data_IF_720363338888
#
_entry.id   IF_720363338888
#
_cell.length_a   1.000
_cell.length_b   1.000
_cell.length_c   1.000
_cell.angle_alpha   90.00
_cell.angle_beta   90.00
_cell.angle_gamma   90.00
#
_symmetry.space_group_name_H-M   'P 1'
#
loop_
_entity.id
_entity.type
_entity.pdbx_description
1 polymer ?
#
# COMPACT_ATOMS: atom_id res chain seq x y z
N UNK A 1 -36.05 11.81 36.61
CA UNK A 1 -35.89 11.71 35.32
C UNK A 1 -34.82 11.62 34.43
N UNK A 2 -34.24 10.44 33.92
CA UNK A 2 -33.05 10.36 33.45
C UNK A 2 -33.38 11.24 31.75
N UNK A 3 -32.68 12.28 32.17
CA UNK A 3 -32.42 13.10 30.25
C UNK A 3 -31.42 11.74 29.80
N UNK A 4 -32.23 11.40 28.73
CA UNK A 4 -32.46 10.86 27.61
C UNK A 4 -31.11 11.68 27.02
N UNK A 5 -29.85 11.54 26.68
CA UNK A 5 -29.30 12.14 25.73
C UNK A 5 -29.64 11.91 24.43
N UNK A 6 -30.58 12.70 23.64
CA UNK A 6 -30.54 12.52 22.35
C UNK A 6 -29.80 13.18 21.32
N UNK A 7 -28.34 12.58 20.59
CA UNK A 7 -28.09 12.66 20.07
C UNK A 7 -28.75 12.43 18.64
N UNK A 8 -29.21 13.47 18.37
CA UNK A 8 -30.85 13.78 17.54
C UNK A 8 -29.90 14.91 16.48
N UNK A 9 -29.22 15.20 16.15
CA UNK A 9 -28.35 15.91 14.83
C UNK A 9 -27.05 16.04 14.99
N UNK A 10 -25.57 16.05 14.43
CA UNK A 10 -24.01 16.54 14.48
C UNK A 10 -24.90 17.07 13.56
N UNK A 11 -24.96 19.21 13.62
CA UNK A 11 -24.58 19.68 13.08
C UNK A 11 -23.31 20.64 13.21
N UNK A 12 -22.87 20.26 11.99
CA UNK A 12 -21.71 20.55 11.51
C UNK A 12 -21.48 22.11 10.98
N UNK A 13 -20.95 23.01 10.95
CA UNK A 13 -21.13 23.97 10.18
C UNK A 13 -19.72 23.50 8.75
N UNK A 14 -20.23 24.25 7.47
CA UNK A 14 -19.72 23.92 6.46
C UNK A 14 -17.98 24.34 6.88
N UNK A 15 -17.38 25.32 7.86
CA UNK A 15 -16.53 25.66 8.07
C UNK A 15 -15.43 24.03 8.83
N UNK A 16 -16.31 23.74 9.67
CA UNK A 16 -15.83 22.27 10.74
C UNK A 16 -15.86 21.64 9.38
N UNK A 17 -16.98 21.16 8.60
CA UNK A 17 -16.89 20.13 7.81
C UNK A 17 -15.20 20.19 6.50
N UNK A 18 -15.31 21.26 6.41
CA UNK A 18 -13.90 21.91 5.69
C UNK A 18 -12.56 21.37 6.63
N UNK A 19 -12.36 21.65 7.49
CA UNK A 19 -11.66 21.19 8.55
C UNK A 19 -11.36 19.88 9.03
N UNK A 20 -12.35 19.09 9.32
CA UNK A 20 -12.11 18.16 8.95
C UNK A 20 -11.73 17.20 7.72
N UNK A 21 -12.38 17.46 6.84
CA UNK A 21 -12.01 17.27 5.05
C UNK A 21 -10.49 17.44 5.32
N UNK A 22 -9.91 18.56 5.15
CA UNK A 22 -8.38 18.55 4.88
C UNK A 22 -7.78 17.97 6.06
N UNK A 23 -8.22 17.71 7.08
CA UNK A 23 -7.25 17.00 8.33
C UNK A 23 -7.40 15.39 8.15
N UNK A 24 -8.22 14.87 7.66
CA UNK A 24 -8.48 13.41 7.64
C UNK A 24 -7.91 13.24 6.20
N UNK A 25 -7.59 13.76 4.94
CA UNK A 25 -6.85 13.68 3.91
C UNK A 25 -5.68 13.98 4.28
N UNK A 26 -5.13 15.30 4.94
CA UNK A 26 -3.70 15.07 4.91
C UNK A 26 -2.88 13.99 5.71
N UNK A 27 -3.87 13.85 6.82
CA UNK A 27 -3.59 12.42 7.93
C UNK A 27 -3.15 11.22 6.96
N UNK A 28 -4.54 10.69 6.25
CA UNK A 28 -3.78 9.90 5.36
C UNK A 28 -3.41 9.81 4.29
N UNK A 29 -3.18 11.19 3.65
CA UNK A 29 -2.12 11.14 2.53
C UNK A 29 -0.64 11.13 2.52
N UNK A 30 -0.93 12.19 3.84
CA UNK A 30 0.65 12.48 4.35
C UNK A 30 0.87 11.57 5.35
N UNK A 31 0.37 10.47 5.73
CA UNK A 31 0.93 9.25 6.63
C UNK A 31 2.44 9.29 6.25
N UNK A 32 3.38 9.12 7.45
CA UNK A 32 4.66 9.07 7.56
C UNK A 32 4.85 8.15 6.90
N UNK A 33 3.89 6.63 6.85
CA UNK A 33 3.97 5.38 6.75
C UNK A 33 4.15 5.26 4.77
N UNK A 34 3.06 6.08 4.45
CA UNK A 34 2.60 6.19 3.27
C UNK A 34 3.76 6.57 2.56
N UNK A 35 4.23 7.92 2.78
CA UNK A 35 5.22 8.43 2.01
C UNK A 35 6.59 8.20 2.33
N UNK A 36 6.97 7.08 3.35
CA UNK A 36 8.31 6.67 3.75
C UNK A 36 8.12 5.24 2.37
N UNK A 37 7.38 4.87 2.03
CA UNK A 37 7.49 3.73 0.95
C UNK A 37 6.74 4.04 -0.43
N UNK A 38 6.23 4.82 -0.77
CA UNK A 38 5.34 5.24 -1.75
C UNK A 38 5.94 7.14 -2.05
N UNK A 39 5.86 7.12 -3.40
CA UNK A 39 6.34 8.56 -3.84
C UNK A 39 4.64 9.14 -4.55
N UNK A 40 4.08 10.44 -3.87
CA UNK A 40 3.12 10.80 -4.30
C UNK A 40 2.89 11.90 -5.36
N UNK A 41 2.35 11.91 -6.31
CA UNK A 41 1.89 12.40 -7.75
C UNK A 41 0.68 13.29 -7.51
N UNK A 42 0.61 14.62 -6.80
CA UNK A 42 -0.65 15.78 -6.52
C UNK A 42 -0.99 16.09 -8.15
N UNK A 43 -2.11 16.31 -7.89
CA UNK A 43 -2.37 17.16 -9.40
C UNK A 43 -3.16 15.71 -10.41
N UNK A 44 -3.34 14.63 -9.85
CA UNK A 44 -3.61 13.36 -11.09
C UNK A 44 -4.97 13.59 -10.97
N UNK A 45 -5.98 14.64 -11.76
CA UNK A 45 -7.48 14.31 -11.36
C UNK A 45 -8.23 13.28 -12.61
N UNK A 46 -7.35 13.53 -13.80
CA UNK A 46 -7.76 13.18 -15.15
C UNK A 46 -6.54 12.29 -15.40
N UNK A 47 -6.88 11.57 -16.71
CA UNK A 47 -6.41 10.22 -17.60
C UNK A 47 -5.04 11.94 -18.11
N UNK A 48 -3.68 11.22 -17.35
CA UNK A 48 -2.59 12.35 -17.86
C UNK A 48 -1.34 11.49 -17.99
N UNK A 49 -0.97 11.71 -19.37
CA UNK A 49 0.71 10.82 -19.59
C UNK A 49 1.71 11.52 -19.39
N UNK A 50 2.56 10.82 -18.13
CA UNK A 50 3.76 11.36 -18.27
C UNK A 50 4.69 10.18 -19.01
N UNK A 51 5.62 11.11 -19.63
CA UNK A 51 6.81 10.67 -20.36
C UNK A 51 8.00 10.65 -19.78
N UNK A 52 8.94 9.46 -20.15
CA UNK A 52 10.40 9.29 -19.49
C UNK A 52 10.88 9.64 -20.25
N UNK A 53 12.45 10.32 -20.73
CA UNK A 53 12.80 10.64 -22.00
C UNK A 53 14.25 9.15 -21.48
N UNK A 54 14.38 8.27 -21.94
CA UNK A 54 15.79 7.42 -22.26
C UNK A 54 16.05 7.44 -22.91
N UNK A 55 17.86 8.51 -23.01
CA UNK A 55 19.05 8.12 -24.03
C UNK A 55 19.41 6.95 -24.00
N UNK A 56 20.26 6.55 -24.80
CA UNK A 56 21.09 5.82 -24.76
C UNK A 56 21.90 5.73 -26.29
N UNK A 57 22.90 5.23 -26.23
CA UNK A 57 23.95 5.18 -27.53
C UNK A 57 25.29 4.78 -27.22
N UNK A 58 26.20 3.96 -27.70
CA UNK A 58 27.52 4.49 -27.87
C UNK A 58 27.93 5.56 -28.71
N UNK A 59 28.36 7.30 -27.68
CA UNK A 59 28.74 8.07 -28.32
C UNK A 59 29.56 8.47 -28.05
N UNK A 60 31.04 8.97 -28.95
CA UNK A 60 32.03 9.70 -28.10
C UNK A 60 32.69 8.37 -29.06
N UNK A 61 33.70 8.72 -30.49
CA UNK A 61 34.57 7.99 -30.95
C UNK A 61 35.97 9.50 -31.15
N UNK A 62 37.50 8.58 -31.35
CA UNK A 62 38.50 9.24 -31.66
C UNK A 62 38.04 10.30 -32.87
N UNK A 63 38.66 11.58 -32.82
CA UNK A 63 38.45 12.83 -33.92
C UNK A 63 38.84 12.18 -34.51
N UNK A 64 37.57 12.20 -35.84
CA UNK A 64 37.71 11.68 -37.21
C UNK A 64 38.71 12.48 -38.17
N UNK A 65 39.43 13.92 -37.50
CA UNK A 65 39.85 14.57 -38.96
C UNK A 65 38.66 15.82 -39.72
N UNK A 66 38.77 15.32 -40.96
CA UNK A 66 37.75 16.31 -41.44
C UNK A 66 36.88 16.23 -42.00
N UNK A 67 36.70 14.87 -42.11
CA UNK A 67 34.94 14.31 -42.71
C UNK A 67 34.60 13.03 -41.32
N UNK A 68 34.05 13.78 -40.55
CA UNK A 68 33.18 13.06 -39.31
C UNK A 68 32.28 12.18 -39.41
N UNK A 69 32.13 10.92 -39.43
CA UNK A 69 30.75 10.01 -39.08
C UNK A 69 29.94 10.50 -38.29
N UNK A 70 28.43 11.04 -38.66
CA UNK A 70 28.03 11.07 -37.03
C UNK A 70 27.91 10.28 -36.30
N UNK A 71 27.63 9.81 -35.18
CA UNK A 71 27.11 8.90 -34.14
C UNK A 71 25.68 8.65 -34.20
N UNK A 72 25.13 7.34 -34.05
CA UNK A 72 23.22 7.27 -34.01
C UNK A 72 22.90 7.59 -32.22
N UNK A 73 22.39 8.54 -32.04
CA UNK A 73 22.01 8.67 -30.88
C UNK A 73 20.54 8.30 -30.60
N UNK A 74 20.06 6.71 -30.22
CA UNK A 74 18.76 6.76 -30.29
C UNK A 74 18.02 7.72 -28.62
N UNK A 75 17.17 8.27 -28.88
CA UNK A 75 15.92 8.46 -27.86
C UNK A 75 14.65 7.87 -27.76
N UNK A 76 14.85 7.11 -26.54
CA UNK A 76 13.66 6.47 -26.24
C UNK A 76 12.69 7.31 -25.42
N UNK A 77 11.63 7.00 -25.58
CA UNK A 77 10.17 7.68 -24.33
C UNK A 77 9.45 6.67 -24.34
N UNK A 78 9.39 6.40 -23.01
CA UNK A 78 8.73 5.21 -22.20
C UNK A 78 7.76 6.23 -21.72
N UNK A 79 6.04 5.65 -22.14
CA UNK A 79 4.87 6.78 -21.28
C UNK A 79 4.25 6.13 -20.28
N UNK A 80 3.93 6.87 -18.92
CA UNK A 80 3.07 5.96 -18.05
C UNK A 80 1.88 6.42 -17.72
N UNK A 81 0.66 6.15 -18.25
CA UNK A 81 -0.85 6.55 -18.04
C UNK A 81 -1.23 6.47 -16.96
N UNK A 82 -1.58 7.85 -16.32
CA UNK A 82 -2.75 7.77 -15.22
C UNK A 82 -3.58 7.61 -15.60
N UNK A 83 -4.67 6.67 -14.91
CA UNK A 83 -6.25 6.57 -15.00
C UNK A 83 -6.64 6.40 -13.93
N UNK A 84 -6.68 8.19 -13.05
CA UNK A 84 -7.69 7.73 -11.78
C UNK A 84 -9.23 7.47 -11.67
N UNK A 85 -9.23 6.58 -10.88
CA UNK A 85 -10.52 6.00 -10.39
C UNK A 85 -11.18 6.79 -9.19
N UNK A 86 -12.48 7.09 -9.35
CA UNK A 86 -13.29 7.61 -8.22
C UNK A 86 -13.15 6.11 -7.24
N UNK A 87 -13.37 6.38 -6.17
CA UNK A 87 -14.14 5.62 -5.06
C UNK A 87 -14.68 6.44 -4.13
N UNK A 88 -15.65 5.47 -3.22
CA UNK A 88 -16.24 5.94 -2.27
C UNK A 88 -16.17 5.43 -0.81
N UNK A 89 -16.32 5.93 0.30
CA UNK A 89 -16.61 5.29 1.60
C UNK A 89 -17.46 5.87 2.08
N UNK A 90 -18.23 4.81 2.00
CA UNK A 90 -19.77 5.10 2.23
C UNK A 90 -20.61 4.41 3.73
N UNK A 91 -20.60 4.93 5.08
CA UNK A 91 -20.47 4.80 6.22
C UNK A 91 -22.46 5.09 7.10
N UNK A 92 -23.21 4.24 7.05
CA UNK A 92 -23.76 4.41 7.98
C UNK A 92 -23.48 3.82 9.95
N UNK A 93 -24.53 4.59 10.61
CA UNK A 93 -23.88 3.81 11.86
C UNK A 93 -25.22 4.45 13.07
N UNK A 94 -26.01 3.62 13.31
CA UNK A 94 -26.79 3.68 14.03
C UNK A 94 -26.49 4.42 15.37
N UNK A 95 -27.28 5.60 16.03
CA UNK A 95 -27.31 6.43 17.47
C UNK A 95 -27.53 5.63 18.20
N UNK A 96 -27.78 4.36 18.31
CA UNK A 96 -28.12 3.91 19.57
C UNK A 96 -26.73 2.60 20.01
N UNK A 97 -25.98 2.32 18.95
CA UNK A 97 -24.84 1.76 18.69
C UNK A 97 -23.34 1.84 19.48
N UNK A 98 -23.79 3.28 18.80
CA UNK A 98 -22.44 4.86 19.15
C UNK A 98 -22.56 4.77 21.10
N UNK A 99 -23.69 4.84 21.45
CA UNK A 99 -23.87 5.45 23.13
C UNK A 99 -23.11 3.75 23.74
N UNK A 100 -22.77 2.73 23.50
CA UNK A 100 -21.95 1.60 24.41
C UNK A 100 -20.34 2.13 24.08
N UNK A 101 -20.02 2.53 22.87
CA UNK A 101 -18.73 3.25 22.48
C UNK A 101 -18.21 4.57 23.06
N UNK A 102 -19.18 5.25 22.98
CA UNK A 102 -18.77 6.85 23.74
C UNK A 102 -19.10 6.52 25.38
N UNK A 103 -19.25 5.60 25.88
CA UNK A 103 -19.64 4.83 27.20
C UNK A 103 -18.51 4.31 27.59
N UNK A 104 -17.91 3.65 26.65
CA UNK A 104 -16.48 3.01 27.04
C UNK A 104 -15.41 4.54 26.76
N UNK A 105 -15.77 5.09 26.09
CA UNK A 105 -14.31 5.80 25.83
C UNK A 105 -14.56 7.03 27.19
N UNK A 106 -15.43 7.56 27.60
CA UNK A 106 -15.90 8.68 28.19
C UNK A 106 -15.09 7.52 29.90
N UNK A 107 -15.25 6.24 29.77
CA UNK A 107 -14.74 5.77 31.05
C UNK A 107 -12.89 5.57 30.98
N UNK A 108 -12.39 5.48 29.47
CA UNK A 108 -11.35 6.00 29.77
C UNK A 108 -10.78 6.67 29.55
N UNK A 109 -11.27 7.52 29.40
CA UNK A 109 -11.03 9.12 29.76
C UNK A 109 -11.73 9.66 31.39
N UNK A 110 -11.79 9.03 32.13
CA UNK A 110 -12.58 9.23 33.39
C UNK A 110 -13.37 10.67 33.12
N UNK A 111 -14.13 10.43 32.58
CA UNK A 111 -15.12 11.70 31.99
C UNK A 111 -16.57 11.21 32.12
N UNK A 112 -17.84 11.64 32.45
CA UNK A 112 -18.72 11.64 32.55
C UNK A 112 -19.45 11.58 30.74
N UNK A 113 -20.19 10.43 30.56
CA UNK A 113 -20.76 10.27 29.05
C UNK A 113 -21.56 11.75 28.94
N UNK A 114 -22.15 12.63 29.83
CA UNK A 114 -23.03 13.49 29.91
C UNK A 114 -21.88 15.02 29.63
N UNK A 115 -21.16 15.01 29.63
CA UNK A 115 -19.59 15.48 29.90
C UNK A 115 -19.18 15.75 28.04
N UNK A 116 -19.16 14.86 27.04
CA UNK A 116 -18.60 14.15 25.86
C UNK A 116 -19.46 15.70 25.14
N UNK A 117 -18.61 16.24 24.27
CA UNK A 117 -19.15 17.29 23.25
C UNK A 117 -18.70 16.78 22.45
N UNK A 118 -19.92 17.23 21.34
CA UNK A 118 -19.42 17.01 19.94
C UNK A 118 -18.55 16.90 19.42
N UNK A 119 -17.28 17.75 19.88
CA UNK A 119 -15.82 17.66 19.10
C UNK A 119 -14.79 16.40 19.85
N UNK A 120 -15.45 16.34 21.03
CA UNK A 120 -14.56 14.95 21.36
C UNK A 120 -15.16 13.22 21.00
N UNK A 121 -16.52 13.76 20.27
CA UNK A 121 -17.04 12.21 19.83
C UNK A 121 -16.64 12.49 18.30
N UNK A 122 -16.07 13.52 17.31
CA UNK A 122 -16.23 13.69 16.50
C UNK A 122 -14.46 12.96 16.32
N UNK A 123 -14.08 13.18 17.27
CA UNK A 123 -12.60 12.83 16.99
C UNK A 123 -12.28 11.63 17.46
N UNK A 124 -13.26 10.55 18.02
CA UNK A 124 -13.19 9.11 17.82
C UNK A 124 -13.81 8.54 16.36
N UNK A 125 -14.78 9.21 15.60
CA UNK A 125 -15.17 8.88 14.75
C UNK A 125 -14.36 9.23 13.41
N UNK A 126 -13.45 10.03 13.74
CA UNK A 126 -12.47 10.55 12.57
C UNK A 126 -11.26 9.18 12.70
N UNK A 127 -10.62 9.45 14.23
CA UNK A 127 -9.78 8.75 14.31
C UNK A 127 -9.68 7.03 13.76
N UNK A 128 -10.88 6.65 14.05
CA UNK A 128 -11.45 4.93 13.80
C UNK A 128 -11.12 5.32 11.75
N UNK A 129 -12.16 6.33 11.41
CA UNK A 129 -12.01 6.29 10.05
C UNK A 129 -11.27 6.77 9.44
N UNK A 130 -10.33 7.35 9.36
CA UNK A 130 -8.57 7.70 9.20
C UNK A 130 -7.83 6.12 9.41
N UNK A 131 -7.88 5.08 10.22
CA UNK A 131 -7.24 4.15 10.68
C UNK A 131 -8.02 3.03 9.05
N UNK A 132 -8.96 3.19 9.01
CA UNK A 132 -9.77 2.33 8.14
C UNK A 132 -9.82 2.80 6.68
N UNK A 133 -9.39 4.14 6.42
CA UNK A 133 -8.84 4.31 5.09
C UNK A 133 -7.31 4.20 4.67
N UNK A 134 -6.86 4.53 6.09
CA UNK A 134 -5.31 4.37 5.26
C UNK A 134 -5.30 2.61 5.31
N UNK A 135 -5.73 1.64 5.72
CA UNK A 135 -6.23 0.11 5.40
C UNK A 135 -6.69 0.04 4.08
N UNK A 136 -7.12 1.19 3.44
CA UNK A 136 -7.96 0.54 2.56
C UNK A 136 -7.48 1.36 1.28
N UNK A 137 -6.78 2.27 1.27
CA UNK A 137 -5.45 2.65 0.60
C UNK A 137 -4.52 1.98 0.57
N UNK A 138 -3.90 0.82 1.11
CA UNK A 138 -3.17 -0.21 1.13
C UNK A 138 -3.26 -0.94 0.48
N UNK A 139 -4.88 -1.58 0.41
CA UNK A 139 -5.15 -2.74 -0.54
C UNK A 139 -6.20 -2.10 -2.04
N UNK A 140 -5.89 -1.24 -2.13
CA UNK A 140 -6.11 -0.06 -3.23
C UNK A 140 -4.39 -0.15 -3.79
N UNK A 141 -3.39 0.33 -3.41
CA UNK A 141 -2.20 0.71 -3.98
C UNK A 141 -1.86 -1.04 -4.12
N UNK A 142 -1.87 -1.88 -3.28
CA UNK A 142 -1.16 -3.34 -3.26
C UNK A 142 -2.10 -4.74 -4.08
N UNK A 143 -3.10 -5.10 -3.79
CA UNK A 143 -3.94 -5.81 -3.95
C UNK A 143 -5.28 -5.59 -4.84
N UNK A 144 -5.10 -4.39 -5.13
CA UNK A 144 -6.52 -4.61 -6.30
C UNK A 144 -5.99 -5.09 -7.72
N UNK A 145 -7.05 -5.77 -8.19
CA UNK A 145 -6.89 -6.89 -9.40
C UNK A 145 -8.29 -6.40 -9.84
N UNK A 146 -8.41 -5.41 -11.34
CA UNK A 146 -9.58 -5.04 -12.16
C UNK A 146 -10.14 -6.56 -12.70
N UNK A 147 -9.18 -8.01 -12.43
CA UNK A 147 -9.96 -9.32 -12.85
C UNK A 147 -9.88 -10.03 -11.83
N UNK A 148 -9.90 -9.40 -10.47
CA UNK A 148 -10.14 -10.11 -9.12
C UNK A 148 -11.60 -11.11 -8.78
N UNK A 149 -11.18 -12.40 -8.80
CA UNK A 149 -12.02 -13.09 -8.81
C UNK A 149 -12.16 -14.24 -7.70
N UNK A 150 -13.28 -14.42 -6.91
CA UNK A 150 -13.12 -15.46 -5.72
C UNK A 150 -12.48 -16.57 -6.17
N UNK A 151 -11.61 -17.05 -5.22
CA UNK A 151 -11.00 -18.69 -5.86
C UNK A 151 -11.83 -19.43 -6.13
N UNK A 152 -11.80 -20.42 -6.71
CA UNK A 152 -12.65 -21.98 -6.96
C UNK A 152 -11.50 -22.84 -7.24
N UNK A 153 -11.51 -23.89 -6.63
CA UNK A 153 -10.68 -24.79 -6.95
C UNK A 153 -10.65 -25.96 -8.45
N UNK A 154 -11.50 -25.40 -9.00
CA UNK A 154 -11.70 -26.02 -10.53
C UNK A 154 -11.40 -24.91 -11.49
N UNK A 155 -10.93 -23.22 -11.09
CA UNK A 155 -10.62 -22.72 -11.46
C UNK A 155 -9.52 -21.69 -10.86
N UNK A 156 -8.25 -21.47 -11.79
CA UNK A 156 -7.42 -20.85 -10.96
C UNK A 156 -7.28 -19.13 -11.56
N UNK A 157 -8.46 -18.05 -10.89
CA UNK A 157 -8.57 -17.05 -11.29
C UNK A 157 -7.19 -15.96 -11.00
N UNK A 158 -7.04 -15.13 -11.88
CA UNK A 158 -6.29 -14.37 -12.23
C UNK A 158 -5.70 -13.22 -10.74
N UNK A 159 -7.01 -12.89 -10.13
CA UNK A 159 -7.02 -12.45 -8.89
C UNK A 159 -7.82 -13.06 -8.08
N UNK A 160 -6.85 -13.95 -7.18
CA UNK A 160 -7.34 -14.48 -6.14
C UNK A 160 -7.91 -14.00 -4.87
N UNK A 161 -9.13 -14.27 -4.55
CA UNK A 161 -9.57 -13.66 -3.33
C UNK A 161 -10.39 -14.53 -2.76
N UNK A 162 -10.10 -14.87 -1.31
CA UNK A 162 -10.62 -15.51 -0.32
C UNK A 162 -12.30 -15.92 -1.12
N UNK A 163 -12.54 -17.20 -0.65
CA UNK A 163 -14.13 -17.31 -1.31
C UNK A 163 -15.09 -16.59 -0.40
N UNK A 164 -16.07 -16.47 -0.85
CA UNK A 164 -17.22 -15.39 -0.04
C UNK A 164 -16.93 -14.11 -0.12
N UNK A 165 -16.05 -13.42 0.13
CA UNK A 165 -15.32 -12.12 0.35
C UNK A 165 -15.88 -10.98 -1.39
N UNK A 166 -16.71 -9.93 -0.99
CA UNK A 166 -17.08 -9.41 -2.41
C UNK A 166 -15.71 -8.86 -3.03
N UNK A 167 -15.55 -8.98 -4.29
CA UNK A 167 -14.77 -8.66 -5.28
C UNK A 167 -14.76 -7.13 -5.48
N UNK A 168 -15.78 -6.48 -4.88
CA UNK A 168 -16.50 -5.42 -5.58
C UNK A 168 -15.26 -4.40 -4.77
N UNK A 169 -14.75 -5.19 -3.48
CA UNK A 169 -13.48 -4.29 -2.60
C UNK A 169 -12.27 -4.01 -3.14
N UNK A 170 -11.87 -5.04 -4.09
CA UNK A 170 -10.41 -5.47 -4.83
C UNK A 170 -10.38 -4.97 -6.43
N UNK A 171 -11.33 -4.64 -6.86
CA UNK A 171 -11.42 -4.34 -8.28
C UNK A 171 -11.45 -3.02 -8.86
N UNK A 172 -11.00 -1.87 -8.33
CA UNK A 172 -11.31 -0.64 -8.88
C UNK A 172 -10.33 0.10 -9.71
N UNK A 173 -8.91 -0.75 -8.99
CA UNK A 173 -7.86 -0.57 -10.00
C UNK A 173 -6.66 -1.81 -10.55
N UNK A 174 -5.35 -1.87 -11.06
CA UNK A 174 -4.73 -2.65 -10.92
C UNK A 174 -3.50 -2.22 -10.21
N UNK A 175 -3.30 -2.80 -8.91
CA UNK A 175 -2.83 -2.26 -7.75
C UNK A 175 -0.70 -3.13 -8.01
N UNK A 176 -0.32 -2.99 -7.50
CA UNK A 176 1.25 -3.13 -7.86
C UNK A 176 1.54 -4.43 -8.11
N UNK A 177 0.82 -5.56 -7.34
CA UNK A 177 0.95 -6.67 -7.16
C UNK A 177 0.40 -7.36 -8.38
N UNK A 178 -0.83 -6.82 -9.62
CA UNK A 178 -0.59 -6.87 -10.66
C UNK A 178 0.40 -6.52 -11.83
N UNK A 179 0.65 -5.40 -11.16
CA UNK A 179 1.80 -4.89 -12.26
C UNK A 179 2.66 -5.37 -12.16
N UNK A 180 3.18 -5.83 -11.19
CA UNK A 180 4.69 -6.40 -10.94
C UNK A 180 4.92 -7.57 -11.45
N UNK A 181 3.59 -8.23 -11.24
CA UNK A 181 2.89 -9.49 -12.10
C UNK A 181 3.17 -10.40 -13.45
N UNK A 182 2.42 -8.92 -14.29
CA UNK A 182 2.59 -8.38 -15.62
C UNK A 182 3.81 -8.60 -16.07
N UNK A 183 4.94 -7.57 -15.14
CA UNK A 183 5.97 -7.04 -15.82
C UNK A 183 7.30 -8.43 -15.33
N UNK A 184 6.99 -9.29 -14.81
CA UNK A 184 7.76 -10.33 -14.12
C UNK A 184 7.66 -11.52 -15.84
N UNK A 185 6.26 -11.58 -15.92
CA UNK A 185 5.63 -12.41 -17.04
C UNK A 185 6.90 -12.07 -18.28
N UNK A 186 6.68 -10.72 -18.68
CA UNK A 186 7.57 -10.31 -19.73
C UNK A 186 8.97 -10.35 -19.35
N UNK A 187 9.62 -10.36 -18.20
CA UNK A 187 10.94 -10.25 -18.19
C UNK A 187 10.75 -11.01 -16.95
N UNK A 188 11.26 -12.40 -16.87
CA UNK A 188 11.45 -13.15 -16.07
C UNK A 188 12.55 -13.19 -14.84
N UNK A 189 13.81 -12.84 -15.65
CA UNK A 189 15.30 -12.62 -14.76
C UNK A 189 15.03 -11.42 -13.39
N UNK A 190 13.64 -11.24 -13.60
CA UNK A 190 13.29 -10.05 -12.15
C UNK A 190 12.34 -10.83 -11.16
N UNK A 191 12.34 -12.14 -11.01
CA UNK A 191 11.52 -13.26 -9.84
C UNK A 191 11.92 -14.08 -9.61
N UNK A 192 12.32 -14.06 -8.42
CA UNK A 192 13.17 -14.97 -7.99
C UNK A 192 12.15 -16.05 -6.86
N UNK A 193 12.14 -17.16 -7.17
CA UNK A 193 10.67 -17.90 -6.29
C UNK A 193 11.00 -18.10 -5.33
N UNK A 194 10.59 -18.04 -4.14
CA UNK A 194 9.95 -18.50 -2.53
C UNK A 194 9.87 -19.66 -2.84
N UNK A 195 10.41 -20.59 -2.19
CA UNK A 195 10.00 -22.13 -2.38
C UNK A 195 8.96 -22.44 -1.00
N UNK A 196 8.88 -21.42 -0.20
CA UNK A 196 8.12 -21.92 1.02
C UNK A 196 6.70 -21.40 0.65
N UNK A 197 6.02 -20.50 -1.02
CA UNK A 197 5.12 -20.47 -0.97
C UNK A 197 4.26 -21.52 -1.96
N UNK A 198 5.13 -22.55 -2.47
CA UNK A 198 4.96 -23.88 -3.09
C UNK A 198 4.19 -24.82 -2.13
N UNK A 199 4.32 -24.74 -0.62
CA UNK A 199 3.94 -25.96 -0.03
C UNK A 199 2.56 -26.10 -0.04
N UNK A 200 2.16 -27.19 0.45
CA UNK A 200 0.87 -27.85 0.34
C UNK A 200 -0.23 -27.20 1.25
N UNK A 201 0.32 -26.83 2.86
CA UNK A 201 -0.51 -26.46 3.64
C UNK A 201 0.43 -25.27 4.30
N UNK A 202 -0.60 -24.15 4.92
CA UNK A 202 -0.19 -22.85 5.73
C UNK A 202 0.62 -23.42 6.83
N UNK A 203 0.78 -24.48 7.46
CA UNK A 203 1.86 -24.27 8.69
C UNK A 203 3.16 -24.79 8.00
N UNK A 204 3.04 -25.71 6.64
CA UNK A 204 4.26 -25.82 5.81
C UNK A 204 5.09 -24.47 5.15
N UNK A 205 3.75 -23.68 4.74
CA UNK A 205 4.40 -22.57 4.01
C UNK A 205 4.86 -21.54 5.03
N UNK A 206 4.27 -21.66 6.20
CA UNK A 206 5.16 -20.78 7.41
C UNK A 206 6.10 -21.09 8.16
N UNK A 207 6.68 -22.62 7.95
CA UNK A 207 7.69 -23.36 8.84
C UNK A 207 8.38 -23.55 7.55
N UNK A 208 8.45 -23.19 6.54
CA UNK A 208 9.53 -23.70 5.58
C UNK A 208 10.05 -21.85 5.17
N UNK A 209 9.50 -20.86 5.46
CA UNK A 209 10.19 -19.77 6.06
C UNK A 209 11.09 -19.76 7.00
N UNK A 210 12.36 -20.24 6.90
CA UNK A 210 13.01 -20.25 7.67
C UNK A 210 14.24 -19.35 7.71
N UNK A 211 15.55 -19.08 8.68
CA UNK A 211 16.38 -18.27 8.72
C UNK A 211 17.50 -18.22 7.71
N UNK A 212 17.79 -19.16 7.05
CA UNK A 212 18.28 -19.61 5.75
C UNK A 212 17.63 -19.37 4.42
N UNK A 213 16.49 -19.98 4.48
CA UNK A 213 15.89 -19.24 3.25
C UNK A 213 15.76 -18.05 3.02
N UNK A 214 15.32 -17.54 4.14
CA UNK A 214 15.59 -15.82 4.05
C UNK A 214 16.43 -14.81 3.58
N UNK A 215 17.64 -15.30 4.17
CA UNK A 215 18.59 -15.17 3.92
C UNK A 215 18.75 -15.30 2.40
N UNK A 216 18.95 -16.66 1.87
CA UNK A 216 18.96 -16.51 0.88
C UNK A 216 18.22 -16.41 -0.33
N UNK A 217 16.81 -15.72 0.05
CA UNK A 217 15.93 -15.27 -0.49
C UNK A 217 16.63 -13.75 -0.74
N UNK A 218 16.75 -12.99 -0.11
CA UNK A 218 17.24 -11.71 -0.07
C UNK A 218 18.42 -11.08 -0.61
N UNK A 219 19.28 -12.68 -0.84
CA UNK A 219 21.08 -12.30 -1.42
C UNK A 219 20.50 -12.16 -3.26
N UNK A 220 19.53 -13.56 -2.86
CA UNK A 220 19.32 -13.85 -4.45
C UNK A 220 18.36 -12.54 -5.49
N UNK A 221 17.45 -11.62 -4.64
CA UNK A 221 16.84 -10.58 -5.06
C UNK A 221 18.22 -9.75 -5.45
N UNK A 222 19.23 -9.36 -4.25
CA UNK A 222 19.75 -8.43 -4.50
C UNK A 222 20.70 -9.07 -5.52
N UNK A 223 21.69 -10.18 -5.82
CA UNK A 223 22.18 -10.32 -7.24
C UNK A 223 21.32 -10.08 -8.39
N UNK A 224 19.67 -10.89 -8.15
CA UNK A 224 19.37 -9.94 -9.39
C UNK A 224 18.97 -9.22 -10.39
N UNK A 225 19.02 -8.23 -9.18
CA UNK A 225 19.17 -6.57 -8.91
C UNK A 225 20.11 -6.25 -10.54
N UNK A 226 19.21 -4.95 -11.19
CA UNK A 226 19.99 -4.59 -11.98
C UNK A 226 21.51 -3.92 -11.12
N UNK A 227 22.24 -3.61 -12.66
CA UNK A 227 23.76 -3.07 -11.97
C UNK A 227 23.44 -1.29 -11.90
N UNK A 228 22.29 -1.04 -12.42
CA UNK A 228 22.35 0.44 -12.30
C UNK A 228 20.92 0.92 -11.08
N UNK A 229 20.51 -0.29 -10.70
CA UNK A 229 19.80 -0.34 -9.55
C UNK A 229 20.84 -0.57 -7.98
N UNK A 230 21.84 -1.75 -8.35
CA UNK A 230 22.31 -1.46 -7.37
C UNK A 230 23.72 -0.55 -6.85
N UNK A 231 24.34 0.15 -8.07
CA UNK A 231 24.70 1.54 -7.89
C UNK A 231 24.07 2.73 -7.60
N UNK A 232 22.70 2.71 -7.59
CA UNK A 232 21.93 4.18 -7.14
C UNK A 232 21.62 4.47 -5.40
N UNK A 233 21.97 3.35 -5.03
CA UNK A 233 21.74 3.26 -3.25
C UNK A 233 20.53 3.80 -2.66
N UNK A 234 19.71 3.43 -3.83
CA UNK A 234 18.23 4.20 -3.08
C UNK A 234 17.07 2.95 -3.52
N UNK A 235 17.84 1.78 -2.83
CA UNK A 235 17.12 0.40 -2.76
C UNK A 235 16.47 0.32 -1.68
N UNK A 236 15.15 -0.09 -1.72
CA UNK A 236 14.48 -1.16 -0.30
C UNK A 236 13.91 -2.42 -0.68
N UNK A 237 14.41 -3.37 0.24
CA UNK A 237 13.61 -4.63 0.26
C UNK A 237 11.97 -3.90 0.98
N UNK A 238 11.17 -4.09 0.33
CA UNK A 238 10.23 -4.48 1.20
C UNK A 238 9.21 -5.84 1.38
N UNK A 239 9.09 -6.11 2.77
CA UNK A 239 9.29 -7.95 2.76
C UNK A 239 7.72 -8.16 4.00
N UNK A 240 7.33 -8.98 3.44
CA UNK A 240 6.22 -10.00 4.89
C UNK A 240 6.82 -10.09 5.75
N UNK A 241 6.36 -9.70 6.97
CA UNK A 241 6.53 -9.85 8.57
C UNK A 241 7.74 -10.69 8.75
N UNK A 242 6.59 -12.06 8.19
CA UNK A 242 7.48 -13.37 8.00
C UNK A 242 8.84 -13.94 7.58
N UNK A 243 9.33 -12.62 6.74
CA UNK A 243 10.94 -13.04 5.69
C UNK A 243 11.98 -12.18 6.62
N UNK A 244 10.84 -11.12 7.50
CA UNK A 244 11.49 -10.36 8.47
C UNK A 244 12.29 -10.93 9.63
N UNK A 245 11.46 -11.69 10.71
CA UNK A 245 11.31 -12.36 11.46
C UNK A 245 12.35 -13.17 11.16
N UNK A 246 12.29 -14.40 10.07
CA UNK A 246 13.21 -15.18 9.76
C UNK A 246 14.76 -14.54 9.47
N UNK A 247 14.53 -13.37 8.90
CA UNK A 247 15.84 -12.98 8.14
C UNK A 247 16.68 -12.47 9.87
N UNK A 248 16.02 -11.75 11.17
CA UNK A 248 16.31 -11.57 12.08
C UNK A 248 17.41 -12.64 13.05
N UNK A 249 16.24 -14.33 13.15
CA UNK A 249 16.53 -15.29 13.59
C UNK A 249 18.10 -15.87 12.86
N UNK A 250 17.86 -15.57 11.35
CA UNK A 250 19.45 -15.61 10.50
C UNK A 250 20.66 -14.78 11.32
N UNK A 251 20.39 -13.00 11.52
CA UNK A 251 21.42 -12.70 12.08
C UNK A 251 22.04 -13.05 13.42
N UNK A 252 20.48 -13.22 14.58
CA UNK A 252 21.27 -13.59 15.54
C UNK A 252 21.79 -14.61 16.24
N UNK A 253 21.65 -15.66 14.73
CA UNK A 253 21.97 -17.44 14.89
C UNK A 253 23.42 -17.24 14.23
N UNK A 254 23.98 -15.87 13.98
CA UNK A 254 25.31 -15.51 13.77
C UNK A 254 26.09 -15.04 14.36
N UNK A 255 25.44 -14.85 15.34
CA UNK A 255 25.95 -13.70 16.43
C UNK A 255 26.49 -12.08 16.27
N UNK A 256 25.37 -11.56 15.17
CA UNK A 256 25.26 -10.10 14.31
C UNK A 256 23.98 -9.66 15.43
N UNK A 257 24.38 -8.67 16.15
CA UNK A 257 23.59 -8.15 16.91
C UNK A 257 22.71 -6.67 15.49
N UNK A 258 21.56 -7.57 15.62
CA UNK A 258 20.70 -6.85 14.66
C UNK A 258 19.62 -6.19 15.35
N UNK A 259 19.60 -5.12 15.43
CA UNK A 259 19.08 -4.20 15.93
C UNK A 259 17.85 -3.19 14.82
N UNK A 260 16.66 -3.65 15.06
CA UNK A 260 16.00 -2.40 13.64
C UNK A 260 16.53 -1.09 14.17
N UNK A 261 16.52 -0.58 12.75
CA UNK A 261 16.65 0.99 12.97
C UNK A 261 15.67 2.03 12.43
N UNK A 262 15.67 2.73 13.10
CA UNK A 262 14.14 3.57 12.82
C UNK A 262 14.90 4.48 11.55
N UNK A 263 14.35 4.58 10.39
CA UNK A 263 14.51 5.41 9.41
C UNK A 263 14.08 7.00 9.48
N UNK A 264 14.54 7.64 8.53
CA UNK A 264 14.38 9.11 9.03
C UNK A 264 12.47 9.27 8.67
N UNK A 265 11.94 8.22 7.85
CA UNK A 265 10.60 8.46 7.38
C UNK A 265 9.69 7.99 9.11
N UNK A 266 10.57 7.50 10.13
CA UNK A 266 9.91 6.67 11.13
C UNK A 266 10.03 5.26 11.13
N UNK A 267 9.97 4.82 10.30
CA UNK A 267 9.80 3.25 9.61
C UNK A 267 10.91 2.46 10.13
N UNK A 268 10.57 1.26 10.82
CA UNK A 268 11.89 0.08 11.24
C UNK A 268 11.93 -0.68 10.24
N UNK A 269 13.06 -0.76 10.17
CA UNK A 269 13.99 -1.74 8.83
C UNK A 269 15.66 -2.68 9.72
N UNK A 270 15.45 -3.44 9.05
CA UNK A 270 16.96 -4.60 9.23
C UNK A 270 17.54 -3.85 8.28
N UNK A 271 18.88 -4.54 8.11
CA UNK A 271 19.86 -3.80 6.83
C UNK A 271 20.70 -5.13 6.04
N UNK A 272 20.19 -5.22 4.70
CA UNK A 272 20.72 -6.67 4.27
C UNK A 272 22.08 -5.81 3.18
N UNK A 273 23.21 -6.25 3.31
CA UNK A 273 23.91 -5.53 2.14
C UNK A 273 24.52 -4.18 2.37
N UNK A 274 23.87 -3.36 3.23
CA UNK A 274 24.18 -1.95 3.07
C UNK A 274 22.00 -0.79 2.81
N UNK A 275 21.24 -1.87 2.45
CA UNK A 275 19.99 -1.67 1.39
C UNK A 275 19.07 -1.69 3.18
N UNK A 276 17.95 -1.43 3.26
CA UNK A 276 17.08 -1.72 4.15
C UNK A 276 15.89 -2.30 3.73
N UNK A 277 16.02 -3.51 4.81
CA UNK A 277 14.86 -4.62 4.84
C UNK A 277 13.80 -3.44 5.34
N UNK A 278 12.85 -3.26 5.17
CA UNK A 278 11.15 -2.84 5.58
C UNK A 278 10.53 -3.57 6.01
N UNK A 279 9.93 -4.48 6.86
CA UNK A 279 8.61 -5.55 6.79
C UNK A 279 7.16 -4.40 6.55
N UNK A 280 6.65 -5.27 5.97
CA UNK A 280 5.27 -4.77 5.97
C UNK A 280 3.81 -5.13 6.26
N UNK A 281 3.41 -5.09 7.92
CA UNK A 281 2.99 -5.94 8.39
C UNK A 281 1.44 -6.30 8.29
N UNK A 282 0.75 -5.11 6.88
CA UNK A 282 -0.22 -4.56 6.33
C UNK A 282 -0.29 -6.23 5.20
N UNK A 283 0.68 -6.30 4.78
CA UNK A 283 1.08 -7.14 3.56
C UNK A 283 0.56 -8.58 4.09
N UNK A 284 0.94 -8.94 5.20
CA UNK A 284 0.21 -10.27 6.26
C UNK A 284 -0.80 -10.10 6.53
N UNK A 285 -1.38 -8.89 7.13
CA UNK A 285 -2.63 -8.82 7.45
C UNK A 285 -3.67 -8.82 6.10
N UNK A 286 -3.46 -8.25 4.87
CA UNK A 286 -4.20 -8.51 3.82
C UNK A 286 -4.24 -10.15 3.23
N UNK A 287 -2.65 -10.88 2.82
CA UNK A 287 -2.86 -11.79 2.78
C UNK A 287 -3.90 -12.82 3.42
N UNK A 288 -3.44 -12.88 4.88
CA UNK A 288 -4.57 -13.70 5.48
C UNK A 288 -5.64 -13.57 5.78
N UNK A 289 -6.45 -12.23 5.68
CA UNK A 289 -7.69 -11.71 5.11
C UNK A 289 -8.38 -12.23 4.18
N UNK A 290 -7.67 -11.78 2.70
CA UNK A 290 -8.04 -11.85 1.54
C UNK A 290 -7.75 -12.68 0.36
N UNK A 291 -6.68 -13.34 1.01
CA UNK A 291 -5.52 -14.36 -0.17
C UNK A 291 -5.55 -15.78 0.68
N UNK A 292 -6.68 -15.93 1.64
CA UNK A 292 -6.65 -17.56 2.19
C UNK A 292 -7.53 -18.04 1.05
N UNK A 293 -7.02 -19.42 0.91
CA UNK A 293 -7.16 -20.57 -0.28
C UNK A 293 -7.79 -21.72 -0.04
N UNK A 294 -8.11 -21.41 2.18
CA UNK A 294 -8.66 -22.60 2.67
C UNK A 294 -7.43 -23.35 3.20
N UNK A 295 -6.56 -24.26 2.29
CA UNK A 295 -5.78 -25.27 2.66
C UNK A 295 -3.99 -24.55 3.01
N UNK A 296 -4.11 -23.54 1.90
CA UNK A 296 -3.19 -22.45 2.03
C UNK A 296 -3.17 -20.90 1.89
N UNK A 297 -2.34 -20.33 2.02
CA UNK A 297 -2.36 -18.91 1.23
C UNK A 297 -1.37 -18.98 0.39
N UNK A 298 -1.95 -17.60 -0.64
CA UNK A 298 -1.95 -17.33 -1.93
C UNK A 298 -0.60 -16.63 -1.81
N UNK A 299 0.22 -17.09 -1.81
CA UNK A 299 2.02 -16.79 -1.92
C UNK A 299 2.13 -15.81 -0.64
N UNK A 300 2.19 -16.40 0.49
CA UNK A 300 2.22 -15.72 1.99
C UNK A 300 3.25 -15.09 2.43
N UNK A 301 4.61 -15.36 1.69
CA UNK A 301 5.83 -14.87 1.50
C UNK A 301 6.25 -13.89 -0.10
N UNK A 302 6.00 -12.22 0.38
CA UNK A 302 6.09 -11.79 -0.68
C UNK A 302 7.54 -11.02 -0.18
N UNK A 303 8.49 -10.57 -0.99
CA UNK A 303 9.37 -9.35 -1.16
C UNK A 303 9.15 -8.60 -2.28
N UNK A 304 9.86 -7.41 -2.29
CA UNK A 304 9.77 -6.68 -3.65
C UNK A 304 11.13 -5.72 -3.33
N UNK A 305 12.25 -5.84 -4.10
CA UNK A 305 13.42 -5.02 -4.14
C UNK A 305 13.04 -3.91 -5.03
N UNK A 306 13.27 -2.66 -4.75
CA UNK A 306 12.39 -1.61 -5.50
C UNK A 306 13.21 0.11 -4.98
N UNK A 307 13.31 0.45 -6.18
CA UNK A 307 13.48 2.25 -5.45
C UNK A 307 12.39 2.77 -5.44
N UNK A 308 12.17 3.61 -4.23
CA UNK A 308 10.76 4.58 -3.64
C UNK A 308 10.35 5.38 -5.00
N UNK A 309 11.15 5.80 -5.47
CA UNK A 309 10.62 6.83 -6.38
C UNK A 309 10.11 5.60 -7.67
N UNK A 310 10.08 4.13 -8.45
CA UNK A 310 9.56 3.74 -8.86
C UNK A 310 7.76 3.14 -8.29
N UNK A 311 7.33 3.28 -7.50
CA UNK A 311 6.20 2.80 -6.61
C UNK A 311 5.11 4.62 -6.46
N UNK A 312 4.38 4.90 -7.28
CA UNK A 312 4.17 6.03 -7.68
C UNK A 312 2.51 5.97 -7.03
N UNK A 313 1.90 6.87 -6.76
CA UNK A 313 0.59 7.36 -6.13
C UNK A 313 0.26 8.13 -6.97
N UNK A 314 -0.86 8.57 -7.77
CA UNK A 314 -1.44 9.41 -8.53
C UNK A 314 -2.98 9.92 -7.22
N UNK A 315 -2.87 11.29 -6.74
CA UNK A 315 -3.93 11.27 -5.83
C UNK A 315 -4.24 13.45 -6.62
N UNK A 316 -5.32 13.68 -6.68
CA UNK A 316 -5.85 15.30 -6.60
C UNK A 316 -4.97 15.76 -5.93
N UNK A 317 -4.99 17.59 -6.29
CA UNK A 317 -4.47 18.57 -5.46
C UNK A 317 -5.10 18.53 -4.56
N UNK A 318 -4.31 19.12 -3.39
CA UNK A 318 -4.91 19.27 -2.22
C UNK A 318 -6.22 20.74 -2.57
N UNK A 319 -6.33 21.44 -3.36
CA UNK A 319 -7.81 21.95 -4.06
C UNK A 319 -8.61 21.59 -4.62
N UNK A 320 -8.47 20.14 -5.08
CA UNK A 320 -9.54 19.19 -5.67
C UNK A 320 -9.75 17.90 -4.72
N UNK A 321 -9.13 18.02 -2.91
CA UNK A 321 -9.62 16.82 -2.72
C UNK A 321 -11.00 16.05 -2.54
N UNK A 322 -11.55 15.36 -2.72
CA UNK A 322 -12.81 14.61 -2.99
C UNK A 322 -13.38 15.28 -1.62
N UNK A 323 -15.31 14.48 -1.83
CA UNK A 323 -15.85 15.42 -0.87
C UNK A 323 -15.88 14.68 -0.10
N UNK A 324 -16.17 15.37 1.42
CA UNK A 324 -15.73 14.87 2.54
C UNK A 324 -17.62 14.95 3.45
N UNK A 325 -18.39 14.58 3.98
CA UNK A 325 -20.25 15.12 4.15
C UNK A 325 -20.49 13.84 5.29
N UNK A 326 -20.86 14.54 6.36
CA UNK A 326 -21.27 14.10 7.15
C UNK A 326 -22.66 14.76 7.57
N UNK A 327 -23.65 13.95 8.04
CA UNK A 327 -25.08 13.93 7.83
C UNK A 327 -25.69 13.05 8.87
N UNK A 328 -26.90 13.68 9.49
CA UNK A 328 -27.69 13.04 10.37
C UNK A 328 -29.33 12.66 9.98
N UNK A 329 -29.79 11.57 9.36
CA UNK A 329 -31.02 11.50 8.57
C UNK A 329 -31.92 10.98 9.40
N UNK A 330 -33.05 11.77 9.90
CA UNK A 330 -34.10 12.06 10.98
C UNK A 330 -35.09 10.61 10.67
N UNK A 331 -35.01 10.15 9.12
CA UNK A 331 -35.97 9.13 8.59
C UNK A 331 -34.92 7.56 9.31
N UNK A 332 -33.91 7.23 8.77
CA UNK A 332 -33.59 6.33 9.00
C UNK A 332 -32.91 6.65 10.61
N UNK A 333 -32.60 7.32 11.23
CA UNK A 333 -32.38 7.53 12.48
C UNK A 333 -30.89 7.25 12.53
N UNK A 334 -29.89 7.56 11.18
CA UNK A 334 -28.63 6.84 11.68
C UNK A 334 -27.55 8.26 10.71
N UNK A 335 -26.65 8.31 11.24
CA UNK A 335 -25.19 9.44 11.03
C UNK A 335 -24.73 8.65 9.65
N UNK A 336 -24.33 9.39 8.59
CA UNK A 336 -24.15 8.94 7.68
C UNK A 336 -22.68 10.06 7.19
N UNK A 337 -21.60 9.36 7.08
CA UNK A 337 -20.24 9.83 7.01
C UNK A 337 -20.06 9.00 4.83
N UNK A 338 -19.90 10.47 4.14
CA UNK A 338 -19.00 9.96 2.78
C UNK A 338 -17.87 10.33 2.53
N UNK A 339 -16.91 10.04 2.05
CA UNK A 339 -15.85 10.30 1.31
C UNK A 339 -15.89 9.62 0.08
N UNK A 340 -15.26 10.81 -1.14
CA UNK A 340 -14.79 10.35 -1.83
C UNK A 340 -14.05 10.98 -2.14
N UNK A 341 -12.72 10.68 -3.51
CA UNK A 341 -11.77 10.68 -4.14
C UNK A 341 -11.41 9.92 -5.08
N UNK A 342 -9.94 10.50 -5.75
CA UNK A 342 -10.11 9.60 -6.50
C UNK A 342 -8.07 8.91 -6.86
N UNK A 343 -8.04 7.89 -6.84
CA UNK A 343 -7.09 7.13 -6.56
C UNK A 343 -6.70 6.41 -7.93
N UNK A 344 -5.19 6.55 -8.47
CA UNK A 344 -4.08 5.41 -9.06
C UNK A 344 -2.90 4.94 -8.54
N UNK A 345 -2.11 4.01 -8.67
CA UNK A 345 -1.01 3.24 -8.28
C UNK A 345 -0.41 2.90 -9.65
N UNK A 346 0.91 3.23 -10.17
CA UNK A 346 1.74 2.78 -11.14
C UNK A 346 2.64 2.64 -11.05
N UNK A 347 3.49 1.51 -11.33
CA UNK A 347 5.27 0.86 -11.19
C UNK A 347 5.43 2.24 -12.46
N UNK A 348 6.33 2.89 -12.09
CA UNK A 348 6.91 3.88 -13.23
C UNK A 348 7.90 3.22 -13.90
N UNK A 349 8.62 2.25 -13.64
CA UNK A 349 9.84 1.49 -14.02
C UNK A 349 9.68 -0.03 -13.93
N UNK A 350 8.78 -0.74 -14.85
CA UNK A 350 9.08 -2.32 -15.23
C UNK A 350 10.35 -2.97 -14.78
N UNK A 351 10.94 -2.24 -14.94
CA UNK A 351 13.10 -3.13 -15.10
C UNK A 351 13.76 -2.63 -13.65
N UNK A 352 13.22 -1.81 -13.30
CA UNK A 352 13.63 -1.47 -11.99
C UNK A 352 13.44 -2.11 -10.56
N UNK A 353 13.22 -3.38 -10.48
CA UNK A 353 12.74 -4.00 -9.35
C UNK A 353 13.15 -5.43 -9.19
N UNK A 354 12.92 -6.45 -8.43
CA UNK A 354 12.95 -7.54 -8.08
C UNK A 354 12.00 -8.06 -7.19
N UNK A 355 11.62 -9.06 -7.71
CA UNK A 355 10.26 -9.72 -7.06
C UNK A 355 10.37 -10.68 -6.82
N UNK A 356 10.35 -11.30 -5.54
CA UNK A 356 10.59 -12.52 -4.65
C UNK A 356 9.17 -13.06 -3.96
N UNK A 357 8.73 -13.53 -5.10
CA UNK A 357 7.23 -14.25 -5.16
C UNK A 357 7.06 -15.91 -5.29
#
# INVERSE_FOLDING_TARGET
>A
MASIISFTAFTFTAEQIRDINELVFDEILHAPDLNAIHTLFSGIEYDKEIGFITGGGLVGVAAQGCDPVPQDFSVGTRKVTWQPKPWEVFISECASELDDTAATYARNKGVRIDDLTDTDYMAIVVSVLTDSVKDFMYRLAWFNDTEAENYNQSSAPTGIITPGVDTGYFNLIDGYWKQLSAAVTAEASLLVAVGANAKTTKALQMSSMDADAAYALLSSMYYAAPIEMRGSGNMRFLVTQSIADAYQQYLTGKGIESTYKNLVDGVRALSFLGVDVVPMPIWDKMIRSYNDLGATYYKPHRALLVEKANLAIGTPSEEAYGAFDIWFDKTSRKNYVLIKDKFDAKLLNAKRFVLGW
#
